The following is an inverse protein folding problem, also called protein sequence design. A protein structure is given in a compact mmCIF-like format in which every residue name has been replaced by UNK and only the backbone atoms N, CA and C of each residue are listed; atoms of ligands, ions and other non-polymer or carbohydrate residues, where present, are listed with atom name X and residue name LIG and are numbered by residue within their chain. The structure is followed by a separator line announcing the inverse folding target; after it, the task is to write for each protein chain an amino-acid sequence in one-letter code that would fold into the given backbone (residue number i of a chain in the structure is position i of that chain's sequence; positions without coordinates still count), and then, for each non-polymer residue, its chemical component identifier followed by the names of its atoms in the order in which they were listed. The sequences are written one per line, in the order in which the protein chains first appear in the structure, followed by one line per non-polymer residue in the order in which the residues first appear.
data_IF_733544053802
#
_entry.id   IF_733544053802
#
_cell.length_a   1.000
_cell.length_b   1.000
_cell.length_c   1.000
_cell.angle_alpha   90.00
_cell.angle_beta   90.00
_cell.angle_gamma   90.00
#
_symmetry.space_group_name_H-M   'P 1'
#
loop_
_entity.id
_entity.type
_entity.pdbx_description
1 polymer ?
#
# COMPACT_ATOMS: atom_id res chain seq x y z
N UNK A 1 6.28 -12.84 -3.41
CA UNK A 1 5.74 -12.01 -3.66
C UNK A 1 4.86 -12.88 -5.20
N UNK A 2 3.60 -12.96 -5.47
CA UNK A 2 3.12 -13.84 -6.94
C UNK A 2 2.60 -12.94 -7.27
N UNK A 3 1.39 -12.08 -6.97
CA UNK A 3 0.68 -10.93 -7.41
C UNK A 3 0.55 -9.88 -7.02
N UNK A 4 0.83 -8.68 -7.53
CA UNK A 4 0.81 -7.09 -6.54
C UNK A 4 -0.16 -6.41 -7.21
N UNK A 5 -1.03 -6.36 -7.28
CA UNK A 5 -2.46 -5.01 -7.23
C UNK A 5 -1.88 -3.78 -6.58
N UNK A 6 -1.62 -3.06 -7.44
CA UNK A 6 -1.29 -1.31 -7.06
C UNK A 6 -2.23 -0.52 -7.46
N UNK A 7 -2.41 0.48 -6.43
CA UNK A 7 -3.26 1.81 -7.07
C UNK A 7 -2.86 3.08 -6.30
N UNK A 8 -3.40 4.32 -7.10
CA UNK A 8 -3.24 5.55 -6.48
C UNK A 8 -4.05 5.91 -6.08
N UNK A 9 -4.15 6.43 -4.57
CA UNK A 9 -5.56 7.28 -3.45
C UNK A 9 -4.88 9.16 -4.16
N UNK A 10 -5.95 9.46 -4.78
CA UNK A 10 -6.32 10.76 -4.90
C UNK A 10 -6.50 11.20 -3.62
N UNK A 11 -4.74 12.05 -3.00
CA UNK A 11 -5.05 13.02 -1.79
C UNK A 11 -4.81 14.42 -1.87
N UNK A 12 -5.56 14.91 -3.24
CA UNK A 12 -4.99 16.71 -3.41
C UNK A 12 -5.67 17.54 -2.54
N UNK A 13 -7.13 17.06 -2.19
CA UNK A 13 -7.82 17.52 -1.40
C UNK A 13 -7.39 17.68 0.62
N UNK A 14 -6.46 16.76 0.61
CA UNK A 14 -5.93 16.97 1.94
C UNK A 14 -4.27 16.85 1.71
N UNK A 15 -3.94 17.43 1.08
CA UNK A 15 -2.46 17.28 0.30
C UNK A 15 -1.75 17.94 2.08
N UNK A 16 -0.68 16.75 2.08
CA UNK A 16 0.38 17.48 3.08
C UNK A 16 1.39 17.90 2.84
N UNK A 17 1.50 19.09 3.09
CA UNK A 17 2.75 20.12 3.35
C UNK A 17 3.76 19.57 4.11
N UNK A 18 4.86 18.99 3.89
CA UNK A 18 5.90 18.17 4.60
C UNK A 18 7.05 19.53 4.94
N UNK A 19 7.21 20.11 3.87
CA UNK A 19 8.12 21.39 3.94
C UNK A 19 7.61 22.35 2.56
N UNK A 20 8.96 23.20 2.83
CA UNK A 20 8.39 24.48 1.29
C UNK A 20 8.55 23.32 0.01
N UNK A 21 9.14 22.45 -0.02
CA UNK A 21 9.59 21.88 -1.43
C UNK A 21 9.12 20.21 -1.20
N UNK A 22 8.24 19.82 -0.64
CA UNK A 22 7.69 18.17 -0.66
C UNK A 22 6.56 18.87 0.08
N UNK A 23 5.26 18.28 -1.17
CA UNK A 23 4.10 18.49 -0.92
C UNK A 23 3.27 17.26 -1.21
N UNK A 24 2.90 16.24 -0.32
CA UNK A 24 2.15 15.33 -1.01
C UNK A 24 0.95 14.90 -1.22
N UNK A 25 0.71 14.19 -2.77
CA UNK A 25 -0.97 14.87 -2.93
C UNK A 25 -1.41 13.39 -3.09
N UNK A 26 -0.82 12.24 -3.37
CA UNK A 26 -1.23 10.83 -3.41
C UNK A 26 -0.87 9.89 -2.77
N UNK A 27 -0.94 8.98 -2.47
CA UNK A 27 -0.93 7.44 -2.21
C UNK A 27 -0.71 6.62 -2.94
N UNK A 28 0.77 5.76 -3.20
CA UNK A 28 0.94 4.72 -3.97
C UNK A 28 0.36 3.27 -2.76
N UNK A 29 -0.71 2.76 -2.90
CA UNK A 29 -0.67 1.56 -2.36
C UNK A 29 -0.52 0.13 -2.99
N UNK A 30 0.12 -0.41 -2.35
CA UNK A 30 0.52 -1.96 -3.21
C UNK A 30 -0.15 -2.95 -1.85
N UNK A 31 -0.92 -3.86 -2.59
CA UNK A 31 -0.78 -5.17 -1.86
C UNK A 31 -0.62 -6.47 -2.21
N UNK A 32 0.14 -6.98 -1.67
CA UNK A 32 0.37 -8.71 -2.44
C UNK A 32 -1.07 -9.69 -2.16
N UNK A 33 -1.81 -10.32 -3.21
CA UNK A 33 -2.83 -10.81 -3.26
C UNK A 33 -3.54 -11.55 -2.36
N UNK A 34 -2.36 -13.10 -2.25
CA UNK A 34 -2.43 -13.73 -1.47
C UNK A 34 -2.08 -13.71 0.30
N UNK A 35 -0.59 -12.87 0.64
CA UNK A 35 -0.49 -12.44 1.77
C UNK A 35 -1.35 -11.47 2.35
N UNK A 36 -1.89 -10.66 1.79
CA UNK A 36 -2.44 -9.66 2.27
C UNK A 36 -2.09 -8.41 2.99
N UNK A 37 -0.18 -8.62 2.62
CA UNK A 37 0.44 -7.88 3.41
C UNK A 37 0.03 -6.40 1.99
N UNK A 38 0.31 -5.40 2.83
CA UNK A 38 0.25 -3.80 2.32
C UNK A 38 1.06 -3.15 1.88
N UNK A 39 1.73 -2.41 1.66
CA UNK A 39 2.77 -1.18 1.69
C UNK A 39 1.92 -0.02 1.02
N UNK A 40 2.02 1.22 1.21
CA UNK A 40 1.77 2.40 1.24
C UNK A 40 3.01 3.44 1.27
N UNK A 41 3.15 4.19 0.19
CA UNK A 41 4.21 5.03 -0.11
C UNK A 41 3.37 6.66 -0.03
N UNK A 42 3.91 7.91 0.41
CA UNK A 42 3.19 8.76 0.19
C UNK A 42 4.03 9.56 -0.90
N UNK A 43 3.03 10.46 -2.20
CA UNK A 43 3.90 10.78 -3.59
C UNK A 43 3.36 12.41 -3.79
N UNK A 44 4.44 12.75 -4.14
CA UNK A 44 4.19 14.01 -4.88
C UNK A 44 3.49 13.88 -5.88
N UNK A 45 3.52 13.59 -6.79
CA UNK A 45 2.62 13.49 -7.75
C UNK A 45 2.57 11.73 -8.54
N UNK A 46 1.36 12.25 -9.39
CA UNK A 46 1.00 10.73 -10.16
C UNK A 46 1.82 10.52 -11.49
N UNK A 47 3.09 10.69 -11.28
CA UNK A 47 4.07 10.59 -12.34
C UNK A 47 4.46 9.26 -12.24
N UNK A 48 4.71 8.34 -13.66
CA UNK A 48 5.96 7.12 -13.53
C UNK A 48 6.66 7.10 -12.93
N UNK A 49 7.31 7.88 -12.69
CA UNK A 49 8.94 8.24 -12.23
C UNK A 49 8.89 7.69 -10.89
N UNK A 50 8.09 9.05 -10.39
CA UNK A 50 7.45 8.68 -8.98
C UNK A 50 7.60 7.45 -7.93
N UNK A 51 6.34 6.72 -9.05
CA UNK A 51 5.75 5.39 -8.66
C UNK A 51 7.01 4.73 -9.33
N UNK A 52 7.87 4.64 -9.74
CA UNK A 52 8.86 3.71 -10.17
C UNK A 52 9.64 3.44 -8.99
N UNK A 53 10.40 4.87 -8.40
CA UNK A 53 11.19 5.10 -7.71
C UNK A 53 10.61 4.07 -6.06
N UNK A 54 9.21 4.14 -6.06
CA UNK A 54 8.88 3.46 -4.79
C UNK A 54 8.88 1.92 -5.20
N UNK A 55 7.91 1.72 -6.59
CA UNK A 55 8.00 0.09 -6.65
C UNK A 55 9.38 -0.63 -6.20
N UNK A 56 10.38 -0.03 -7.23
CA UNK A 56 12.41 -0.45 -6.91
C UNK A 56 12.08 -0.36 -5.60
N UNK A 57 12.14 0.34 -4.81
CA UNK A 57 11.98 0.23 -3.46
C UNK A 57 11.80 -1.07 -2.46
N UNK A 58 10.41 -1.03 -2.94
CA UNK A 58 10.01 -2.52 -2.31
C UNK A 58 10.47 -3.69 -3.01
N UNK A 59 10.72 -3.82 -4.12
CA UNK A 59 10.94 -4.91 -5.12
C UNK A 59 12.84 -5.03 -4.98
N UNK A 60 13.50 -3.98 -4.38
CA UNK A 60 14.94 -4.82 -4.11
C UNK A 60 14.50 -4.56 -2.61
N UNK A 61 13.67 -4.87 -1.66
CA UNK A 61 13.83 -5.03 -0.38
C UNK A 61 13.20 -6.23 -0.15
N UNK A 62 11.64 -6.94 -1.28
CA UNK A 62 11.34 -8.14 -0.82
C UNK A 62 11.06 -9.05 -2.12
N UNK A 63 11.83 -8.85 -3.23
CA UNK A 63 12.30 -9.00 -4.41
C UNK A 63 10.83 -8.48 -5.34
N UNK A 64 11.19 -9.10 -6.29
CA UNK A 64 9.79 -8.44 -7.37
C UNK A 64 9.08 -9.48 -7.54
N UNK A 65 7.22 -9.29 -7.82
CA UNK A 65 5.98 -9.83 -7.93
C UNK A 65 6.34 -10.57 -9.32
N UNK A 66 6.00 -11.90 -9.30
CA UNK A 66 5.82 -12.30 -10.91
C UNK A 66 4.65 -11.65 -11.75
N UNK A 67 3.97 -10.80 -11.34
CA UNK A 67 2.84 -10.25 -12.00
C UNK A 67 2.80 -9.16 -11.00
N UNK A 68 2.70 -7.74 -11.54
CA UNK A 68 2.37 -6.71 -11.20
C UNK A 68 0.77 -6.37 -11.69
N UNK A 69 -0.15 -5.81 -11.03
CA UNK A 69 -1.60 -5.41 -11.50
C UNK A 69 -1.80 -4.15 -11.19
N UNK A 70 -2.27 -3.68 -12.20
CA UNK A 70 -2.86 -1.90 -11.91
C UNK A 70 -3.90 -1.63 -12.63
N UNK A 71 -4.79 -1.20 -12.68
CA UNK A 71 -5.83 -0.77 -13.43
C UNK A 71 -5.86 0.89 -13.44
N UNK A 72 -5.07 1.97 -13.17
CA UNK A 72 -5.02 3.32 -13.80
C UNK A 72 -4.34 3.12 -15.26
N UNK A 73 -4.60 4.49 -15.46
CA UNK A 73 -4.58 5.18 -17.28
C UNK A 73 -3.65 4.35 -18.19
N UNK A 74 -4.01 3.64 -19.12
CA UNK A 74 -2.90 2.98 -20.08
C UNK A 74 -1.29 3.40 -20.23
N UNK A 75 -1.80 4.90 -20.75
CA UNK A 75 -0.17 5.33 -20.82
C UNK A 75 0.75 5.53 -19.61
N UNK A 76 -0.14 5.97 -18.34
CA UNK A 76 0.41 5.95 -16.51
C UNK A 76 1.79 4.68 -16.59
N UNK A 77 0.48 3.77 -17.23
CA UNK A 77 1.04 2.00 -16.89
C UNK A 77 1.76 1.77 -17.76
N UNK A 78 1.70 2.25 -19.05
CA UNK A 78 2.61 1.86 -20.17
C UNK A 78 4.41 2.24 -19.74
N UNK A 79 4.44 3.70 -19.12
CA UNK A 79 5.72 4.22 -18.50
C UNK A 79 6.72 3.43 -17.72
N UNK A 80 5.55 3.14 -16.58
CA UNK A 80 5.72 2.43 -15.76
C UNK A 80 6.50 1.34 -15.71
N UNK A 81 5.92 0.38 -16.46
CA UNK A 81 6.07 -0.76 -17.23
C UNK A 81 7.74 -0.72 -17.89
N UNK A 82 7.80 0.21 -18.80
CA UNK A 82 8.94 0.35 -19.82
C UNK A 82 10.04 0.60 -18.65
N UNK A 83 10.15 1.31 -17.76
CA UNK A 83 10.95 1.82 -16.70
C UNK A 83 11.32 0.59 -16.05
N UNK A 84 10.67 -0.42 -15.12
CA UNK A 84 10.89 -1.68 -14.57
C UNK A 84 11.26 -2.54 -14.78
N UNK A 85 10.86 -2.93 -16.49
CA UNK A 85 11.63 -3.86 -17.30
C UNK A 85 13.03 -3.88 -17.80
N UNK A 86 13.43 -2.39 -17.59
CA UNK A 86 14.45 -2.31 -17.42
C UNK A 86 15.89 -2.83 -16.63
N UNK A 87 15.46 -2.87 -15.56
CA UNK A 87 15.98 -3.57 -14.40
C UNK A 87 15.28 -5.06 -14.11
N UNK A 88 14.10 -4.90 -14.10
CA UNK A 88 13.22 -6.31 -14.15
C UNK A 88 12.74 -7.10 -15.45
N UNK A 89 13.53 -7.71 -16.45
CA UNK A 89 12.79 -8.15 -17.43
C UNK A 89 11.80 -9.15 -17.37
N UNK A 90 11.92 -10.00 -16.36
CA UNK A 90 11.02 -11.33 -16.28
C UNK A 90 9.78 -10.91 -15.45
N UNK A 91 9.51 -9.20 -15.40
CA UNK A 91 8.10 -8.94 -14.63
C UNK A 91 7.44 -9.15 -15.69
N UNK A 92 6.22 -9.58 -15.42
CA UNK A 92 4.75 -9.52 -15.97
C UNK A 92 3.66 -8.66 -15.48
N UNK A 93 2.73 -8.07 -16.74
CA UNK A 93 2.36 -6.72 -16.17
C UNK A 93 0.81 -7.14 -16.75
N UNK A 94 -0.19 -6.96 -15.56
CA UNK A 94 -1.41 -6.92 -16.13
C UNK A 94 -2.37 -5.59 -16.02
N UNK A 95 -2.69 -4.99 -17.53
CA UNK A 95 -3.43 -3.68 -17.26
C UNK A 95 -4.81 -3.85 -17.15
N UNK A 96 -5.37 -3.51 -16.54
CA UNK A 96 -7.08 -3.79 -15.86
C UNK A 96 -7.65 -4.14 -17.00
N UNK A 97 -8.19 -5.51 -16.99
CA UNK A 97 -9.21 -5.61 -18.34
C UNK A 97 -10.58 -4.85 -18.08
N UNK A 98 -11.08 -4.44 -18.74
CA UNK A 98 -12.71 -4.31 -18.24
C UNK A 98 -12.76 -5.43 -18.14
N UNK A 99 -13.46 -5.88 -16.78
CA UNK A 99 -14.18 -6.81 -15.72
C UNK A 99 -13.71 -8.21 -15.82
N UNK A 100 -12.57 -7.63 -14.56
CA UNK A 100 -12.05 -8.71 -13.23
C UNK A 100 -12.65 -8.12 -11.86
N UNK A 101 -13.74 -8.62 -11.58
CA UNK A 101 -14.79 -7.84 -10.35
C UNK A 101 -13.68 -8.44 -9.37
N UNK A 102 -13.25 -9.62 -9.18
CA UNK A 102 -12.54 -10.62 -7.44
C UNK A 102 -11.04 -9.60 -7.45
N UNK A 103 -10.81 -8.98 -8.53
CA UNK A 103 -8.97 -8.45 -8.33
C UNK A 103 -9.20 -6.94 -7.99
N UNK A 104 -9.79 -6.16 -8.92
CA UNK A 104 -10.18 -4.94 -8.46
C UNK A 104 -10.78 -4.64 -7.19
N UNK A 105 -11.48 -5.63 -6.64
CA UNK A 105 -12.60 -5.47 -4.95
C UNK A 105 -11.58 -5.77 -4.18
N UNK A 106 -10.30 -6.56 -4.49
CA UNK A 106 -9.49 -6.61 -3.44
C UNK A 106 -8.45 -5.78 -2.76
N UNK A 107 -8.09 -4.52 -4.04
CA UNK A 107 -7.46 -3.18 -3.61
C UNK A 107 -8.23 -2.18 -3.68
N UNK A 108 -9.71 -2.49 -3.60
CA UNK A 108 -10.71 -1.21 -3.71
C UNK A 108 -10.66 -1.52 -2.26
N UNK A 109 -11.11 -2.33 -1.57
CA UNK A 109 -11.43 -3.40 -0.10
C UNK A 109 -10.06 -2.31 0.56
N UNK A 110 -9.07 -3.03 0.21
CA UNK A 110 -7.30 -2.38 0.67
C UNK A 110 -7.29 -1.09 1.02
N UNK A 111 -7.64 -0.24 0.14
CA UNK A 111 -7.72 1.30 0.45
C UNK A 111 -8.93 1.72 0.72
N UNK A 112 -10.36 1.00 1.31
CA UNK A 112 -10.99 1.15 2.06
C UNK A 112 -10.76 1.26 3.45
N UNK A 113 -9.93 -0.01 3.70
CA UNK A 113 -9.32 -0.21 5.27
C UNK A 113 -8.17 0.68 5.47
N UNK A 114 -7.58 1.23 4.36
CA UNK A 114 -6.47 2.06 4.34
C UNK A 114 -6.77 3.34 5.02
N UNK A 115 -7.71 4.31 3.67
CA UNK A 115 -8.39 5.55 4.24
C UNK A 115 -9.36 5.84 5.46
N UNK A 116 -9.64 4.30 6.31
CA UNK A 116 -10.70 4.45 7.34
C UNK A 116 -9.64 4.31 8.90
N UNK A 117 -8.25 3.48 8.47
CA UNK A 117 -7.14 3.64 9.87
C UNK A 117 -6.86 4.77 10.13
N UNK A 118 -6.13 5.50 8.19
CA UNK A 118 -5.18 6.38 8.31
C UNK A 118 -6.17 7.71 8.75
N UNK A 119 -7.61 8.10 9.20
CA UNK A 119 -8.91 8.95 8.84
C UNK A 119 -8.95 8.54 10.60
N UNK A 120 -8.88 7.70 11.12
CA UNK A 120 -8.62 7.42 12.67
C UNK A 120 -7.40 7.68 13.56
N UNK A 121 -6.35 7.10 12.61
CA UNK A 121 -4.90 7.77 13.23
C UNK A 121 -4.57 9.36 13.11
N UNK A 122 -5.15 10.19 12.19
CA UNK A 122 -4.63 11.42 12.05
C UNK A 122 -5.93 12.02 13.24
N UNK A 123 -7.53 11.69 13.48
CA UNK A 123 -8.27 12.32 14.51
C UNK A 123 -7.61 11.87 16.08
N UNK A 124 -6.84 10.61 16.21
CA UNK A 124 -5.90 10.88 17.69
C UNK A 124 -5.07 11.40 17.99
N UNK A 125 -4.39 11.81 16.86
CA UNK A 125 -3.13 12.36 17.02
C UNK A 125 -3.31 13.97 16.96
N UNK A 126 -4.37 14.33 16.47
CA UNK A 126 -4.90 15.77 16.20
C UNK A 126 -4.21 16.42 14.99
N UNK A 127 -3.91 16.17 14.15
CA UNK A 127 -3.03 16.41 12.82
C UNK A 127 -3.63 16.38 11.40
N UNK A 128 -2.90 16.98 10.69
CA UNK A 128 -3.67 16.54 9.38
C UNK A 128 -2.37 16.08 8.38
N UNK A 129 -1.32 15.96 8.89
CA UNK A 129 -0.21 15.16 8.33
C UNK A 129 -0.36 13.83 7.96
N UNK A 130 -1.05 13.43 7.09
CA UNK A 130 -1.18 11.71 6.85
C UNK A 130 0.12 10.91 6.46
N UNK A 131 1.06 11.73 5.80
CA UNK A 131 1.58 11.15 4.88
C UNK A 131 2.67 10.10 6.79
N UNK A 132 2.69 10.80 7.82
CA UNK A 132 3.48 10.57 9.03
C UNK A 132 2.92 9.59 9.63
N UNK A 133 1.50 9.50 9.02
CA UNK A 133 0.62 8.31 9.69
C UNK A 133 0.85 6.87 8.47
N UNK A 134 1.25 7.11 7.78
CA UNK A 134 1.16 5.99 7.08
C UNK A 134 1.74 4.66 7.66
N UNK A 135 3.33 4.63 8.05
CA UNK A 135 3.77 3.23 8.67
C UNK A 135 3.03 2.85 9.49
N UNK A 136 2.80 3.66 10.35
CA UNK A 136 2.38 2.85 11.77
C UNK A 136 0.76 2.57 11.27
N UNK A 137 -0.07 2.69 10.36
CA UNK A 137 -1.21 2.75 10.13
C UNK A 137 -1.00 1.04 9.34
N UNK A 138 -0.10 1.24 8.51
CA UNK A 138 0.72 -0.05 7.25
C UNK A 138 0.44 -0.70 8.39
N UNK A 139 1.75 -1.01 9.51
CA UNK A 139 1.84 -1.63 10.55
C UNK A 139 0.81 -2.61 10.90
N UNK A 140 -0.06 -1.42 11.43
CA UNK A 140 -1.43 -2.57 12.05
C UNK A 140 -2.30 -2.75 11.67
N UNK A 141 -2.36 -2.66 10.13
CA UNK A 141 -2.85 -3.55 9.25
C UNK A 141 -2.23 -4.98 8.97
N UNK A 142 -0.85 -4.68 9.02
CA UNK A 142 0.10 -5.66 8.59
C UNK A 142 -0.18 -6.86 10.01
N UNK A 143 -0.10 -6.62 11.08
CA UNK A 143 -0.53 -7.01 12.12
C UNK A 143 -1.83 -7.24 12.81
N UNK A 144 -2.52 -7.11 11.88
CA UNK A 144 -4.19 -7.71 12.14
C UNK A 144 -4.61 -8.59 11.89
N UNK A 145 -4.52 -9.73 12.94
CA UNK A 145 -5.28 -10.94 12.90
C UNK A 145 -6.40 -11.03 11.66
N UNK A 146 -6.79 -11.64 10.67
CA UNK A 146 -7.71 -11.91 9.91
C UNK A 146 -8.44 -13.11 10.49
N UNK A 147 -9.57 -12.69 10.61
CA UNK A 147 -10.71 -13.74 11.00
C UNK A 147 -10.98 -14.95 10.26
N UNK A 148 -9.89 -14.83 8.70
CA UNK A 148 -9.89 -15.95 7.83
C UNK A 148 -9.50 -17.05 7.75
N UNK A 149 -7.85 -16.31 8.67
CA UNK A 149 -6.79 -17.12 8.13
C UNK A 149 -6.18 -17.28 9.72
N UNK A 150 -6.58 -16.37 10.64
CA UNK A 150 -5.98 -16.94 12.09
C UNK A 150 -5.01 -16.19 12.22
N UNK A 151 -4.38 -15.51 11.48
CA UNK A 151 -3.08 -15.09 11.48
C UNK A 151 -3.36 -13.67 10.75
N UNK A 152 -1.96 -13.08 10.95
CA UNK A 152 -1.38 -11.80 10.66
C UNK A 152 -1.25 -12.07 9.49
N UNK A 153 -0.93 -10.82 7.99
CA UNK A 153 -0.51 -10.62 7.47
C UNK A 153 0.87 -10.40 7.28
N UNK A 154 1.77 -10.20 8.24
CA UNK A 154 2.70 -10.33 8.81
C UNK A 154 3.30 -11.74 8.93
N UNK A 155 2.77 -12.03 9.74
CA UNK A 155 2.99 -14.03 10.30
C UNK A 155 3.32 -14.38 8.86
N UNK A 156 2.28 -14.46 8.13
CA UNK A 156 1.91 -15.45 6.84
C UNK A 156 3.61 -14.86 5.80
N UNK A 157 3.83 -13.68 5.96
CA UNK A 157 4.62 -12.92 5.06
C UNK A 157 6.31 -13.53 5.68
N UNK A 158 6.27 -13.24 6.79
CA UNK A 158 8.17 -13.27 7.95
C UNK A 158 8.12 -14.70 8.48
N UNK A 159 6.77 -15.62 8.90
CA UNK A 159 6.97 -16.53 9.21
C UNK A 159 7.19 -16.53 10.57
N UNK A 160 7.04 -15.51 11.70
CA UNK A 160 7.24 -15.47 12.82
C UNK A 160 6.05 -14.16 13.64
N UNK A 161 5.70 -14.29 14.61
CA UNK A 161 4.84 -13.42 15.12
C UNK A 161 5.81 -11.79 15.21
N UNK A 162 5.19 -10.65 14.74
CA UNK A 162 5.80 -9.54 15.39
C UNK A 162 6.25 -9.15 16.88
N UNK A 163 7.62 -8.49 16.49
CA UNK A 163 8.01 -8.32 18.07
C UNK A 163 7.88 -7.06 18.70
N UNK A 164 7.11 -7.11 19.50
CA UNK A 164 6.42 -5.66 20.05
C UNK A 164 4.92 -5.68 20.61
N UNK A 165 4.63 -7.39 20.57
CA UNK A 165 3.16 -7.17 21.07
C UNK A 165 3.50 -8.05 22.21
N UNK A 166 3.54 -7.69 23.88
CA UNK A 166 4.14 -8.45 24.57
C UNK A 166 2.24 -7.39 25.67
N UNK A 167 1.44 -8.17 25.11
CA UNK A 167 0.02 -7.86 26.54
C UNK A 167 -0.42 -6.43 26.51
N UNK A 168 -0.19 -5.80 25.55
CA UNK A 168 -1.37 -4.48 25.82
C UNK A 168 -1.16 -4.27 24.19
N UNK A 169 -2.28 -5.17 23.85
CA UNK A 169 -3.00 -4.30 22.26
C UNK A 169 -3.77 -2.86 22.14
N UNK A 170 -3.33 -1.94 23.21
CA UNK A 170 -4.33 -0.78 23.22
C UNK A 170 -3.68 0.10 22.57
N UNK A 171 -2.66 0.14 21.84
CA UNK A 171 -2.28 1.73 21.32
C UNK A 171 -2.81 1.63 19.60
N UNK A 172 -3.01 -0.01 19.09
CA UNK A 172 -3.72 -0.13 17.57
C UNK A 172 -4.68 -0.55 17.42
N UNK A 173 -5.15 -1.30 18.61
CA UNK A 173 -6.73 -1.79 18.44
C UNK A 173 -7.81 -0.33 18.57
N UNK A 174 -7.54 0.56 18.89
CA UNK A 174 -7.97 1.79 19.51
C UNK A 174 -8.44 2.19 18.05
N UNK A 175 -7.23 2.57 16.59
CA UNK A 175 -7.75 2.48 15.65
C UNK A 175 -8.81 2.02 14.61
N UNK A 176 -8.76 0.59 14.90
CA UNK A 176 -9.10 -0.37 14.29
C UNK A 176 -10.80 -1.03 14.82
N UNK A 177 -11.34 -0.86 16.05
CA UNK A 177 -12.52 -1.21 16.58
C UNK A 177 -13.62 -0.10 16.19
N UNK A 178 -14.25 -0.89 15.84
CA UNK A 178 -15.85 -0.28 15.47
C UNK A 178 -16.72 -0.50 16.67
#
# INVERSE_FOLDING_TARGET
MTRLPIDLIDMRTRSDVVSADVVYCWILHCIDHFLKFTWAYPLENKSAKEVVVKLRQLFFTFGPPRLLHSDNGSEFVANVILELKTVFPNLCFIRGRPHHPQSQGCIERANGVLSLSLGKWLQTNNTAHWSEGLLPVVYGINTRTSDTTKATPYEIMFGQHPRGDSEHSTCYEFYFKN
#
